data_IF_049938941546
#
_entry.id   IF_049938941546
#
_cell.length_a   1.000
_cell.length_b   1.000
_cell.length_c   1.000
_cell.angle_alpha   90.00
_cell.angle_beta   90.00
_cell.angle_gamma   90.00
#
_symmetry.space_group_name_H-M   'P 1'
#
loop_
_entity.id
_entity.type
_entity.pdbx_description
1 polymer ?
#
# COMPACT_ATOMS: atom_id res chain seq x y z
N UNK A 1 -16.91 8.24 7.09
CA UNK A 1 -15.29 8.83 6.59
C UNK A 1 -14.53 8.12 5.33
N UNK A 2 -14.02 8.14 4.66
CA UNK A 2 -13.31 8.07 3.95
C UNK A 2 -12.88 6.64 4.05
N UNK A 3 -11.46 6.46 5.22
CA UNK A 3 -11.40 5.27 5.20
C UNK A 3 -12.59 3.93 5.47
N UNK A 4 -13.56 4.33 6.30
CA UNK A 4 -14.45 3.36 6.37
C UNK A 4 -15.42 3.13 4.82
N UNK A 5 -15.11 3.63 4.07
CA UNK A 5 -15.74 3.14 2.72
C UNK A 5 -15.08 2.99 2.26
N UNK A 6 -13.43 2.59 2.02
CA UNK A 6 -12.75 2.14 1.03
C UNK A 6 -12.01 0.91 1.89
N UNK A 7 -12.60 0.71 3.35
CA UNK A 7 -11.93 -0.57 4.35
C UNK A 7 -10.38 -0.68 4.00
N UNK A 8 -9.30 0.20 3.75
CA UNK A 8 -8.45 0.68 3.62
C UNK A 8 -7.45 1.03 4.56
N UNK A 9 -6.33 1.18 5.55
CA UNK A 9 -5.41 1.86 5.83
C UNK A 9 -5.65 3.07 5.46
N UNK A 10 -5.58 4.58 5.72
CA UNK A 10 -5.28 5.59 5.24
C UNK A 10 -4.02 6.57 6.52
N UNK A 11 -3.06 6.84 5.53
CA UNK A 11 -1.75 7.64 6.40
C UNK A 11 -2.01 8.93 5.94
N UNK A 12 -2.24 10.45 6.41
CA UNK A 12 -1.79 11.80 5.96
C UNK A 12 -0.92 11.92 6.74
N UNK A 13 0.30 12.34 5.60
CA UNK A 13 1.32 13.06 6.07
C UNK A 13 1.39 14.74 5.61
N UNK A 14 2.33 15.45 6.21
CA UNK A 14 2.25 17.03 5.51
C UNK A 14 3.67 16.93 4.75
N UNK A 15 4.02 18.56 4.42
CA UNK A 15 4.91 18.32 3.43
C UNK A 15 6.78 18.16 3.78
N UNK A 16 6.69 17.85 5.26
CA UNK A 16 7.77 16.96 5.59
C UNK A 16 7.76 15.61 6.08
N UNK A 17 6.78 15.16 5.59
CA UNK A 17 6.41 13.62 5.66
C UNK A 17 6.41 13.18 6.87
N UNK A 18 5.58 14.50 8.34
CA UNK A 18 5.47 13.50 9.39
C UNK A 18 3.78 13.41 9.44
N UNK A 19 3.92 12.32 9.98
CA UNK A 19 1.97 11.78 10.08
C UNK A 19 1.23 12.82 10.15
N UNK A 20 0.20 13.14 9.85
CA UNK A 20 -0.67 14.05 10.95
C UNK A 20 -1.37 13.17 11.31
N UNK A 21 -2.36 12.68 10.58
CA UNK A 21 -3.14 11.68 10.83
C UNK A 21 -3.52 9.91 10.48
N UNK A 22 -3.79 9.18 10.71
CA UNK A 22 -3.48 8.03 11.10
C UNK A 22 -5.09 6.79 10.90
N UNK A 23 -5.73 6.53 9.85
CA UNK A 23 -6.29 5.65 9.98
C UNK A 23 -6.64 3.97 9.67
N UNK A 24 -6.15 3.36 10.74
CA UNK A 24 -6.18 1.95 10.26
C UNK A 24 -7.46 0.87 11.29
N UNK A 25 -7.67 0.01 10.90
CA UNK A 25 -8.06 -0.64 11.53
C UNK A 25 -6.99 -2.18 12.39
N UNK A 26 -7.30 -2.14 13.45
CA UNK A 26 -6.09 -2.98 14.50
C UNK A 26 -5.75 -4.33 13.66
N UNK A 27 -6.73 -5.05 12.23
CA UNK A 27 -6.05 -5.65 11.77
C UNK A 27 -5.08 -5.95 10.59
N UNK A 28 -4.96 -4.32 10.09
CA UNK A 28 -4.77 -3.98 8.92
C UNK A 28 -2.98 -3.86 9.20
N UNK A 29 -2.22 -4.92 8.71
CA UNK A 29 -0.14 -4.11 8.90
C UNK A 29 -0.25 -2.93 8.34
N UNK A 30 1.03 -2.12 9.33
CA UNK A 30 0.93 -0.74 8.61
C UNK A 30 2.55 -1.30 7.87
N UNK A 31 2.64 -0.13 6.83
CA UNK A 31 3.98 -0.10 6.48
C UNK A 31 4.92 0.33 7.48
N UNK A 32 6.06 0.00 7.16
CA UNK A 32 7.30 0.23 8.21
C UNK A 32 7.67 1.43 8.46
N UNK A 33 9.12 1.92 8.52
CA UNK A 33 9.84 2.64 8.83
C UNK A 33 10.22 3.05 7.53
N UNK A 34 10.17 2.40 6.30
CA UNK A 34 10.69 2.79 5.33
C UNK A 34 9.54 3.75 4.28
N UNK A 35 8.70 4.21 4.72
CA UNK A 35 7.95 5.22 4.21
C UNK A 35 8.84 6.75 3.81
N UNK A 36 9.31 6.93 4.25
CA UNK A 36 10.57 8.12 3.74
C UNK A 36 10.87 7.90 2.85
N UNK A 37 11.60 6.43 2.34
CA UNK A 37 12.49 6.11 1.15
C UNK A 37 11.23 5.80 0.10
N UNK A 38 9.78 5.60 0.13
CA UNK A 38 9.06 5.25 -0.68
C UNK A 38 8.57 6.29 -1.46
N UNK A 39 8.18 7.28 -0.10
CA UNK A 39 7.62 8.69 -0.36
C UNK A 39 8.21 9.93 -0.71
N UNK A 40 9.56 10.02 -0.59
CA UNK A 40 11.02 10.53 -1.26
C UNK A 40 10.90 9.96 -2.82
N UNK A 41 10.77 8.77 -3.29
CA UNK A 41 11.29 9.07 -4.68
C UNK A 41 9.64 8.98 -5.31
N UNK A 42 8.64 8.60 -5.05
CA UNK A 42 7.19 9.15 -5.38
C UNK A 42 6.98 10.50 -5.39
N UNK A 43 7.38 11.26 -4.31
CA UNK A 43 7.18 12.89 -4.71
C UNK A 43 8.23 13.35 -5.38
N UNK A 44 9.66 13.09 -5.83
CA UNK A 44 10.49 13.35 -6.54
C UNK A 44 9.28 13.72 -8.41
N UNK A 45 8.25 12.89 -7.98
CA UNK A 45 7.73 12.57 -9.75
C UNK A 45 6.66 14.03 -10.14
N UNK A 46 6.29 14.39 -8.85
CA UNK A 46 5.32 15.75 -8.95
C UNK A 46 4.13 15.44 -9.27
N UNK A 47 3.63 14.41 -8.88
CA UNK A 47 2.53 13.44 -9.93
C UNK A 47 1.26 14.07 -8.69
N UNK A 48 -0.11 13.76 -9.24
CA UNK A 48 -1.42 14.39 -8.49
C UNK A 48 -1.39 12.98 -7.83
N UNK A 49 -0.91 11.78 -8.04
CA UNK A 49 -1.14 10.17 -7.60
C UNK A 49 -0.25 9.32 -8.94
N UNK A 50 0.41 8.55 -7.68
CA UNK A 50 1.23 7.68 -7.94
C UNK A 50 0.59 5.91 -7.37
N UNK A 51 0.77 5.16 -8.04
CA UNK A 51 0.65 3.67 -7.47
C UNK A 51 1.52 3.07 -7.41
N UNK A 52 2.32 2.25 -6.10
CA UNK A 52 3.79 2.30 -5.62
C UNK A 52 3.52 0.49 -5.43
N UNK A 53 4.78 -0.31 -5.67
CA UNK A 53 4.62 -1.63 -5.46
C UNK A 53 5.67 -1.89 -4.31
N UNK A 54 5.51 -2.64 -3.32
CA UNK A 54 6.83 -3.48 -2.24
C UNK A 54 6.98 -4.28 -3.22
N UNK A 55 7.95 -4.87 -2.55
CA UNK A 55 8.71 -6.00 -2.70
C UNK A 55 8.10 -7.34 -2.83
N UNK A 56 7.23 -7.42 -1.85
CA UNK A 56 6.04 -8.42 -1.75
C UNK A 56 4.87 -8.19 -2.96
N UNK A 57 5.00 -7.92 -3.67
CA UNK A 57 3.85 -7.05 -4.45
C UNK A 57 2.64 -6.09 -3.81
N UNK A 58 2.93 -6.46 -2.79
CA UNK A 58 2.13 -5.54 -1.85
C UNK A 58 1.29 -3.83 -2.49
N UNK A 59 0.92 -2.90 -2.79
CA UNK A 59 0.54 -1.59 -3.38
C UNK A 59 -0.15 -0.89 -2.55
N UNK A 60 0.29 0.08 -2.73
CA UNK A 60 -0.07 1.34 -2.21
C UNK A 60 -0.63 2.54 -3.37
N UNK A 61 -1.27 3.82 -3.20
CA UNK A 61 -2.11 4.43 -3.80
C UNK A 61 -1.41 5.95 -2.72
N UNK A 62 -0.42 6.49 -3.32
CA UNK A 62 -0.28 7.75 -3.17
C UNK A 62 -0.91 8.93 -3.68
N UNK A 63 -1.90 9.65 -3.29
CA UNK A 63 -2.55 11.12 -3.42
C UNK A 63 -1.96 12.35 -2.56
N UNK A 64 -1.49 13.23 -3.70
CA UNK A 64 -0.97 14.02 -3.57
C UNK A 64 -2.07 15.47 -4.18
N UNK A 65 -2.53 15.92 -2.29
CA UNK A 65 -3.11 17.19 -2.33
C UNK A 65 -2.88 18.55 -1.52
N UNK A 66 -2.70 19.39 -2.00
CA UNK A 66 -2.02 20.77 -1.94
C UNK A 66 -0.57 20.03 -1.15
N UNK A 67 -0.73 20.35 0.37
CA UNK A 67 0.61 20.41 1.24
C UNK A 67 0.92 19.13 1.70
N UNK A 68 -0.67 17.68 1.24
CA UNK A 68 -0.40 16.78 1.81
C UNK A 68 -0.23 15.64 0.84
N UNK A 69 0.25 15.03 1.59
CA UNK A 69 0.75 13.41 1.18
C UNK A 69 -0.54 12.52 1.66
N UNK A 70 -1.17 11.95 0.79
CA UNK A 70 -2.29 11.02 1.64
C UNK A 70 -2.16 9.40 0.87
N UNK A 71 -1.45 8.45 1.64
CA UNK A 71 -1.42 7.06 1.37
C UNK A 71 -2.45 5.61 1.74
N UNK A 72 -3.02 5.17 0.79
CA UNK A 72 -3.85 4.40 0.70
C UNK A 72 -3.01 3.10 0.78
N UNK A 73 -3.68 1.96 1.55
CA UNK A 73 -3.11 0.29 1.67
C UNK A 73 -2.35 0.51 2.66
N UNK A 74 -2.22 -1.21 2.70
CA UNK A 74 -1.66 -1.97 1.24
C UNK A 74 -2.91 -2.50 1.09
N UNK A 75 -3.05 -2.78 -0.26
CA UNK A 75 -3.65 -3.73 -0.85
C UNK A 75 -3.27 -4.43 -2.34
N UNK A 76 -3.86 -5.35 -2.82
CA UNK A 76 -3.12 -6.62 -3.95
C UNK A 76 -4.09 -6.00 -5.14
N UNK A 77 -3.30 -6.31 -6.27
CA UNK A 77 -4.23 -6.61 -7.54
C UNK A 77 -4.49 -7.64 -8.38
N UNK A 78 -3.56 -8.69 -7.80
CA UNK A 78 -3.88 -10.00 -8.29
C UNK A 78 -3.53 -10.77 -7.48
N UNK A 79 -4.16 -12.28 -7.53
CA UNK A 79 -4.11 -13.10 -6.81
C UNK A 79 -3.12 -13.54 -6.69
N UNK A 80 -2.61 -13.96 -5.17
CA UNK A 80 -1.15 -14.56 -4.81
C UNK A 80 -0.86 -15.82 -5.37
N UNK A 81 -0.12 -16.12 -6.38
CA UNK A 81 0.35 -17.85 -7.19
C UNK A 81 1.04 -17.85 -5.85
N UNK A 82 0.48 -19.40 -4.78
CA UNK A 82 1.05 -20.10 -3.41
C UNK A 82 2.35 -20.60 -3.93
N UNK A 83 2.13 -21.02 -5.66
CA UNK A 83 3.78 -22.12 -5.33
C UNK A 83 4.79 -20.78 -6.18
N UNK A 84 4.71 -19.93 -6.75
CA UNK A 84 5.57 -18.92 -7.23
C UNK A 84 5.69 -18.06 -5.95
N UNK A 85 4.92 -18.11 -4.95
CA UNK A 85 5.38 -17.06 -4.10
C UNK A 85 6.20 -17.66 -2.43
N UNK A 86 6.04 -19.24 -2.55
CA UNK A 86 7.07 -19.93 -1.85
C UNK A 86 8.48 -20.36 -2.61
N UNK A 87 8.08 -19.95 -3.69
CA UNK A 87 9.91 -20.62 -4.90
C UNK A 87 10.57 -19.36 -4.43
N UNK A 88 10.12 -17.71 -4.41
CA UNK A 88 10.66 -16.67 -4.44
C UNK A 88 11.21 -16.58 -2.94
N UNK A 89 10.14 -16.96 -2.16
CA UNK A 89 10.61 -16.97 -0.71
C UNK A 89 11.85 -17.85 -0.15
N UNK A 90 11.92 -18.98 -1.13
CA UNK A 90 13.12 -19.71 -0.68
C UNK A 90 14.31 -19.22 -1.47
N UNK A 91 14.06 -18.48 -2.73
CA UNK A 91 15.53 -17.70 -3.20
C UNK A 91 15.97 -16.51 -2.09
N UNK A 92 14.84 -15.76 -1.06
CA UNK A 92 14.87 -15.03 -0.36
C UNK A 92 16.01 -15.25 0.90
N UNK A 93 16.02 -16.78 1.15
CA UNK A 93 16.41 -17.26 1.97
C UNK A 93 15.45 -17.58 3.54
N UNK A 94 14.05 -16.56 2.83
CA UNK A 94 13.03 -16.61 4.46
C UNK A 94 12.61 -17.99 4.75
N UNK A 95 13.15 -18.22 6.23
CA UNK A 95 12.59 -19.41 7.12
C UNK A 95 11.44 -19.83 6.82
N UNK A 96 10.79 -21.01 6.88
CA UNK A 96 9.21 -22.04 6.65
C UNK A 96 8.24 -20.62 7.31
N UNK A 97 8.80 -20.71 8.15
CA UNK A 97 7.51 -19.92 9.94
C UNK A 97 7.13 -18.72 8.94
N UNK A 98 8.26 -17.94 8.76
CA UNK A 98 8.19 -16.43 8.27
C UNK A 98 7.59 -16.27 6.71
N UNK A 99 7.73 -17.58 6.09
CA UNK A 99 6.93 -17.70 4.52
C UNK A 99 5.60 -17.74 4.86
N UNK A 100 5.21 -18.92 6.00
CA UNK A 100 3.69 -19.09 6.12
C UNK A 100 3.35 -17.27 6.79
N UNK A 101 3.34 -16.64 7.02
CA UNK A 101 3.20 -15.41 7.83
C UNK A 101 3.16 -14.43 6.82
N UNK A 102 4.13 -14.35 5.99
CA UNK A 102 4.14 -13.51 4.69
C UNK A 102 3.39 -13.79 3.66
N UNK A 103 2.65 -15.20 3.07
CA UNK A 103 1.69 -15.67 2.78
C UNK A 103 0.55 -15.01 3.32
N UNK A 104 0.00 -15.27 4.35
CA UNK A 104 -0.96 -15.19 4.76
C UNK A 104 -1.41 -13.56 4.86
N UNK A 105 -0.40 -13.02 5.45
CA UNK A 105 0.06 -11.19 5.18
C UNK A 105 -0.83 -10.72 3.86
N UNK A 106 -0.28 -11.52 2.23
CA UNK A 106 -0.53 -11.36 1.28
C UNK A 106 -1.91 -11.47 0.87
N UNK A 107 -2.27 -12.60 1.07
CA UNK A 107 -3.55 -13.35 1.20
C UNK A 107 -4.70 -12.63 1.43
N UNK A 108 -4.71 -12.14 2.60
CA UNK A 108 -5.46 -11.41 3.39
C UNK A 108 -6.00 -9.91 2.67
N UNK A 109 -4.97 -9.14 1.60
CA UNK A 109 -5.10 -8.28 1.18
C UNK A 109 -6.27 -7.75 0.96
N UNK A 110 -6.62 -6.63 0.48
CA UNK A 110 -7.99 -6.62 0.05
C UNK A 110 -7.40 -6.41 -1.71
N UNK A 111 -8.31 -7.47 -2.93
CA UNK A 111 -8.01 -7.20 -4.62
C UNK A 111 -9.31 -6.49 -4.87
N UNK A 112 -8.13 -5.74 -5.39
CA UNK A 112 -8.71 -4.37 -6.61
C UNK A 112 -8.61 -4.70 -7.77
N UNK A 113 -9.42 -4.30 -8.96
CA UNK A 113 -8.84 -4.67 -10.22
C UNK A 113 -8.95 -2.94 -10.74
N UNK A 114 -8.37 -3.19 -12.21
CA UNK A 114 -7.97 -1.64 -12.33
C UNK A 114 -9.34 -0.80 -12.47
N UNK A 115 -10.25 -1.25 -12.56
CA UNK A 115 -12.31 -0.07 -12.57
C UNK A 115 -12.22 0.08 -11.07
N UNK A 116 -11.82 -1.22 -9.99
CA UNK A 116 -11.96 -0.86 -8.72
C UNK A 116 -11.01 0.70 -8.26
N UNK A 117 -9.64 0.43 -8.66
CA UNK A 117 -8.44 1.79 -8.61
C UNK A 117 -9.14 3.23 -9.13
N UNK A 118 -9.94 3.08 -10.30
CA UNK A 118 -10.43 4.05 -10.77
C UNK A 118 -11.25 4.79 -10.51
N UNK A 119 -12.20 3.93 -10.11
CA UNK A 119 -13.83 4.41 -8.97
C UNK A 119 -12.80 4.81 -7.62
N UNK A 120 -11.86 3.91 -6.91
CA UNK A 120 -11.29 4.96 -5.86
C UNK A 120 -11.01 6.22 -5.94
N UNK A 121 -10.23 6.13 -7.14
CA UNK A 121 -9.30 7.55 -7.27
C UNK A 121 -10.47 8.19 -7.61
N UNK A 122 -11.60 8.36 -8.21
CA UNK A 122 -12.53 9.75 -8.26
C UNK A 122 -12.80 9.83 -7.30
N UNK A 123 -13.40 8.86 -6.22
CA UNK A 123 -13.79 9.41 -5.10
C UNK A 123 -12.66 9.84 -3.80
N UNK A 124 -11.93 9.49 -3.98
CA UNK A 124 -10.58 10.29 -3.32
C UNK A 124 -10.65 11.46 -3.58
N UNK A 125 -10.64 11.76 -4.88
CA UNK A 125 -10.40 13.15 -5.54
C UNK A 125 -11.73 13.71 -5.10
N UNK A 126 -12.55 13.12 -5.15
CA UNK A 126 -13.99 14.05 -5.09
C UNK A 126 -14.18 14.74 -3.35
N UNK A 127 -13.26 13.47 -2.78
CA UNK A 127 -13.89 14.16 -1.32
C UNK A 127 -12.66 15.30 -0.56
N UNK A 128 -11.68 15.21 -1.68
CA UNK A 128 -10.43 16.45 -1.19
C UNK A 128 -10.69 17.40 -2.26
N UNK A 129 -10.55 17.30 -3.47
CA UNK A 129 -10.91 18.34 -4.31
C UNK A 129 -12.52 18.93 -4.28
N UNK A 130 -13.62 17.97 -4.17
CA UNK A 130 -15.17 18.87 -4.27
C UNK A 130 -15.28 18.29 -6.04
N UNK A 131 -14.39 18.07 -6.96
CA UNK A 131 -14.84 17.68 -8.30
C UNK A 131 -14.75 16.12 -8.84
N UNK A 132 -15.60 15.75 -9.31
CA UNK A 132 -15.70 14.63 -9.99
C UNK A 132 -15.26 14.26 -11.23
N UNK A 133 -13.87 13.58 -11.43
CA UNK A 133 -12.69 13.54 -12.21
C UNK A 133 -12.25 12.20 -12.48
N UNK A 134 -12.09 11.36 -13.73
CA UNK A 134 -11.63 10.62 -13.92
C UNK A 134 -9.76 11.16 -13.94
N UNK A 135 -9.27 10.68 -12.99
CA UNK A 135 -7.87 10.83 -13.49
C UNK A 135 -7.35 9.70 -14.15
N UNK A 136 -7.49 8.67 -13.97
CA UNK A 136 -6.74 7.49 -14.75
C UNK A 136 -6.74 7.63 -16.07
N UNK A 137 -7.90 8.30 -16.83
CA UNK A 137 -8.57 8.78 -18.11
C UNK A 137 -7.33 9.62 -18.93
N UNK A 138 -6.74 10.33 -18.30
CA UNK A 138 -6.07 11.16 -19.01
C UNK A 138 -4.51 10.80 -19.08
N UNK A 139 -4.20 9.37 -18.29
CA UNK A 139 -2.97 8.40 -18.59
C UNK A 139 -3.23 7.77 -19.17
N UNK A 140 -2.78 7.53 -20.48
CA UNK A 140 -3.14 6.31 -21.77
C UNK A 140 -2.13 5.06 -20.46
N UNK A 141 -1.13 5.05 -19.84
CA UNK A 141 -0.25 4.09 -19.20
C UNK A 141 -0.39 4.16 -17.56
N UNK A 142 -0.81 3.05 -16.69
CA UNK A 142 -0.83 3.09 -15.33
C UNK A 142 0.25 2.30 -15.64
N UNK A 143 1.70 3.35 -15.19
CA UNK A 143 3.06 3.27 -14.66
C UNK A 143 3.26 3.05 -13.36
N UNK A 144 3.36 1.25 -12.87
CA UNK A 144 3.16 1.36 -11.70
C UNK A 144 4.60 1.58 -11.07
N UNK A 145 5.21 2.40 -10.71
CA UNK A 145 6.26 2.21 -9.62
C UNK A 145 6.66 1.17 -8.64
N UNK A 146 7.98 0.71 -9.15
CA UNK A 146 8.00 -0.11 -8.12
C UNK A 146 9.39 0.34 -7.28
N UNK A 147 9.09 0.77 -6.41
CA UNK A 147 10.31 1.09 -5.21
C UNK A 147 10.71 -0.22 -4.19
N UNK A 148 12.04 -0.15 -3.92
CA UNK A 148 12.48 -1.05 -3.07
C UNK A 148 12.76 -1.25 -1.78
N UNK A 149 11.86 -1.81 -1.53
CA UNK A 149 11.20 -2.42 0.13
C UNK A 149 11.79 -3.09 0.02
N UNK A 150 13.46 -3.22 0.69
CA UNK A 150 13.27 -4.40 1.45
C UNK A 150 13.04 -5.17 2.63
N UNK A 151 13.08 -6.53 2.26
CA UNK A 151 12.48 -7.35 3.45
C UNK A 151 13.51 -7.33 4.18
N UNK A 152 13.54 -6.70 5.38
CA UNK A 152 14.34 -6.40 6.76
C UNK A 152 14.13 -7.26 7.46
N UNK A 153 14.35 -7.92 8.30
CA UNK A 153 13.96 -8.97 9.72
C UNK A 153 13.16 -8.28 10.71
N UNK A 154 13.37 -6.68 10.42
CA UNK A 154 12.32 -5.93 11.04
C UNK A 154 10.94 -6.00 10.41
N UNK A 155 10.76 -5.79 9.35
CA UNK A 155 10.02 -6.65 8.68
C UNK A 155 8.69 -7.05 8.73
N UNK A 156 9.96 -8.48 8.66
CA UNK A 156 9.22 -9.76 9.29
C UNK A 156 8.83 -9.61 10.74
N UNK A 157 9.08 -9.34 11.83
CA UNK A 157 8.99 -9.60 13.38
C UNK A 157 7.97 -8.51 13.31
N UNK A 158 7.82 -7.12 12.50
CA UNK A 158 6.61 -6.46 12.32
C UNK A 158 5.12 -7.21 12.50
N UNK A 159 5.42 -8.06 11.31
CA UNK A 159 4.39 -8.77 10.42
C UNK A 159 3.77 -9.76 11.75
N UNK A 160 5.20 -10.07 12.16
CA UNK A 160 4.83 -11.65 12.92
C UNK A 160 4.29 -11.14 14.43
N UNK A 161 4.49 -10.00 14.39
CA UNK A 161 3.92 -9.17 15.86
C UNK A 161 2.67 -8.88 15.46
N UNK A 162 2.06 -8.64 14.62
CA UNK A 162 0.66 -8.22 14.01
C UNK A 162 0.06 -9.50 14.15
N UNK A 163 0.34 -10.39 13.61
CA UNK A 163 -0.17 -11.41 13.13
C UNK A 163 -0.53 -12.07 14.77
N UNK A 164 0.33 -12.58 15.62
CA UNK A 164 0.09 -12.74 16.90
C UNK A 164 -1.20 -12.23 17.50
N UNK A 165 -0.92 -10.65 17.77
CA UNK A 165 -2.11 -9.63 18.18
C UNK A 165 -3.50 -10.27 17.85
N UNK A 166 -3.34 -10.34 16.42
CA UNK A 166 -5.00 -10.49 15.65
C UNK A 166 -5.16 -12.14 16.35
N UNK A 167 -4.83 -13.15 16.75
CA UNK A 167 -4.98 -14.34 17.06
C UNK A 167 -5.68 -14.42 18.62
N UNK A 168 -5.10 -13.25 19.34
CA UNK A 168 -5.87 -13.16 21.08
C UNK A 168 -7.08 -12.42 20.80
#
# INVERSE_FOLDING_TARGET
SLHVCLRLPIIVFDENLEIIEEYRSNQTPVLFNDYENILNEALNSHELFSFISGKLNDMFLLYNFENFHILFGPFKCNIVDKTFFYKEMKVLKINAKDQEILYSYLNDLPLFSTSDLRDILIMVHYFFSGEIKDLMSDKIHLETKKYSTEITDERIEYLVSQNFDSNM
#
